data_IF_872868008020
#
_entry.id   IF_872868008020
#
_cell.length_a   1.000
_cell.length_b   1.000
_cell.length_c   1.000
_cell.angle_alpha   90.00
_cell.angle_beta   90.00
_cell.angle_gamma   90.00
#
_symmetry.space_group_name_H-M   'P 1'
#
loop_
_entity.id
_entity.type
_entity.pdbx_description
1 polymer ?
#
# COMPACT_ATOMS: atom_id res chain seq x y z
N UNK A 1 -30.07 0.76 -10.13
CA UNK A 1 -29.65 2.79 -10.88
C UNK A 1 -28.62 2.67 -9.16
N UNK A 2 -27.65 2.68 -9.73
CA UNK A 2 -26.75 3.36 -8.24
C UNK A 2 -26.27 4.29 -8.23
N UNK A 3 -27.08 4.72 -6.71
CA UNK A 3 -27.06 6.23 -6.79
C UNK A 3 -25.71 5.87 -5.44
N UNK A 4 -24.71 6.04 -5.90
CA UNK A 4 -23.43 5.57 -5.14
C UNK A 4 -23.10 7.00 -4.29
N UNK A 5 -22.61 7.73 -3.36
CA UNK A 5 -22.97 8.38 -2.53
C UNK A 5 -21.22 9.07 -3.25
N UNK A 6 -20.93 9.86 -3.36
CA UNK A 6 -19.60 10.33 -4.09
C UNK A 6 -18.70 9.97 -2.57
N UNK A 7 -18.99 9.97 -1.51
CA UNK A 7 -18.05 9.21 -0.18
C UNK A 7 -17.72 7.81 -0.62
N UNK A 8 -18.77 6.81 -0.87
CA UNK A 8 -18.71 5.59 -1.23
C UNK A 8 -17.84 4.70 -2.73
N UNK A 9 -18.22 5.87 -3.53
CA UNK A 9 -16.89 5.93 -4.64
C UNK A 9 -15.70 6.62 -4.15
N UNK A 10 -15.23 7.43 -3.07
CA UNK A 10 -14.34 7.63 -2.90
C UNK A 10 -13.60 6.63 -1.99
N UNK A 11 -14.27 5.85 -1.14
CA UNK A 11 -13.88 4.82 -0.60
C UNK A 11 -13.41 3.33 -1.16
N UNK A 12 -13.91 3.21 -2.13
CA UNK A 12 -14.06 2.57 -3.67
C UNK A 12 -12.80 2.77 -4.02
N UNK A 13 -12.56 3.88 -4.73
CA UNK A 13 -11.02 4.44 -5.15
C UNK A 13 -9.92 4.50 -4.61
N UNK A 14 -10.14 4.95 -3.04
CA UNK A 14 -8.96 4.74 -2.30
C UNK A 14 -8.47 3.55 -1.84
N UNK A 15 -9.50 2.51 -1.79
CA UNK A 15 -9.52 1.34 -1.52
C UNK A 15 -8.67 0.58 -2.43
N UNK A 16 -9.23 0.29 -3.75
CA UNK A 16 -8.42 0.08 -5.22
C UNK A 16 -7.41 0.41 -5.36
N UNK A 17 -7.02 1.90 -5.27
CA UNK A 17 -5.54 2.41 -5.03
C UNK A 17 -4.60 1.75 -4.37
N UNK A 18 -4.93 1.89 -2.76
CA UNK A 18 -4.01 1.51 -1.73
C UNK A 18 -3.76 -0.35 -2.38
N UNK A 19 -4.64 -0.98 -2.62
CA UNK A 19 -3.97 -2.41 -3.46
C UNK A 19 -3.26 -2.18 -4.65
N UNK A 20 -3.46 -1.33 -5.01
CA UNK A 20 -2.69 -1.25 -6.13
C UNK A 20 -1.25 -0.62 -6.36
N UNK A 21 -1.47 0.14 -5.30
CA UNK A 21 0.33 0.52 -4.36
C UNK A 21 1.17 -0.27 -3.83
N UNK A 22 0.13 -1.43 -3.16
CA UNK A 22 0.81 -2.39 -2.31
C UNK A 22 1.54 -3.44 -3.53
N UNK A 23 0.43 -3.82 -4.45
CA UNK A 23 1.18 -4.72 -5.75
C UNK A 23 2.50 -4.39 -5.98
N UNK A 24 2.28 -3.21 -6.22
CA UNK A 24 3.33 -2.12 -7.27
C UNK A 24 4.45 -1.98 -6.12
N UNK A 25 4.52 -2.54 -4.95
CA UNK A 25 5.80 -1.76 -4.10
C UNK A 25 6.34 -3.21 -4.07
N UNK A 26 5.41 -4.32 -3.94
CA UNK A 26 5.85 -5.67 -3.61
C UNK A 26 6.21 -6.54 -4.95
N UNK A 27 5.61 -5.97 -6.48
CA UNK A 27 6.35 -6.08 -7.58
C UNK A 27 7.85 -5.53 -7.69
N UNK A 28 7.93 -4.04 -7.21
CA UNK A 28 9.25 -3.90 -7.42
C UNK A 28 10.15 -4.36 -6.59
N UNK A 29 10.03 -4.96 -5.25
CA UNK A 29 10.39 -5.61 -4.09
C UNK A 29 10.85 -7.10 -4.83
N UNK A 30 9.93 -7.93 -5.22
CA UNK A 30 10.33 -8.64 -6.18
C UNK A 30 11.34 -8.65 -7.02
N UNK A 31 11.37 -8.20 -8.21
CA UNK A 31 11.79 -7.56 -9.08
C UNK A 31 13.65 -7.48 -8.55
N UNK A 32 13.12 -6.57 -7.84
CA UNK A 32 14.96 -5.49 -7.18
C UNK A 32 15.71 -7.02 -6.67
N UNK A 33 14.99 -7.79 -6.08
CA UNK A 33 15.68 -8.74 -4.66
C UNK A 33 15.83 -10.08 -4.63
N UNK A 34 14.27 -10.31 -5.35
CA UNK A 34 14.34 -11.71 -5.22
C UNK A 34 14.87 -12.04 -6.51
N UNK A 35 14.09 -11.85 -7.85
CA UNK A 35 14.39 -11.94 -9.27
C UNK A 35 15.22 -10.95 -9.86
N UNK A 36 16.28 -10.21 -9.74
CA UNK A 36 17.32 -8.95 -10.09
C UNK A 36 17.28 -9.65 -11.63
N UNK A 37 17.35 -8.87 -12.53
CA UNK A 37 17.83 -9.13 -14.30
C UNK A 37 19.11 -8.85 -14.21
N UNK A 38 19.58 -8.42 -13.44
CA UNK A 38 21.07 -8.37 -13.36
C UNK A 38 21.81 -8.81 -12.39
N UNK A 39 22.88 -9.11 -11.64
CA UNK A 39 23.70 -9.36 -10.69
C UNK A 39 23.70 -8.16 -9.72
N UNK A 40 23.03 -7.65 -8.73
CA UNK A 40 23.26 -6.28 -8.17
C UNK A 40 24.78 -6.16 -7.42
N UNK A 41 25.70 -5.27 -8.16
CA UNK A 41 26.77 -5.27 -7.87
C UNK A 41 27.06 -4.31 -6.25
N UNK A 42 25.46 -3.61 -6.39
CA UNK A 42 25.46 -2.16 -5.68
C UNK A 42 24.20 -1.78 -5.08
N UNK A 43 23.65 -1.51 -4.13
CA UNK A 43 22.38 -1.40 -3.45
C UNK A 43 21.33 -0.31 -4.31
N UNK A 44 20.52 -0.31 -5.29
CA UNK A 44 19.84 0.23 -6.30
C UNK A 44 19.30 1.56 -5.47
N UNK A 45 19.82 2.30 -5.43
CA UNK A 45 19.42 3.45 -4.55
C UNK A 45 18.33 4.45 -4.88
N UNK A 46 18.16 4.60 -6.31
CA UNK A 46 16.79 4.85 -7.03
C UNK A 46 15.49 4.06 -7.13
N UNK A 47 15.46 2.72 -6.95
CA UNK A 47 14.82 1.78 -6.73
C UNK A 47 13.96 2.29 -4.95
N UNK A 48 15.65 2.25 -3.96
CA UNK A 48 14.53 1.98 -2.83
C UNK A 48 13.94 3.45 -2.91
N UNK A 49 14.58 4.57 -3.06
CA UNK A 49 13.86 5.57 -2.87
C UNK A 49 12.42 5.50 -3.75
N UNK A 50 12.21 5.17 -5.17
CA UNK A 50 11.01 4.64 -5.08
C UNK A 50 9.97 3.94 -4.27
N UNK A 51 10.40 2.98 -4.17
CA UNK A 51 9.77 1.93 -2.66
C UNK A 51 9.54 2.48 -1.85
N UNK A 52 9.98 3.98 -1.12
CA UNK A 52 10.03 4.67 -0.01
C UNK A 52 8.76 5.57 -0.46
N UNK A 53 8.73 6.27 -1.96
CA UNK A 53 8.12 7.15 -1.95
C UNK A 53 6.27 6.45 -2.47
N UNK A 54 6.23 5.11 -3.07
CA UNK A 54 5.19 3.76 -2.95
C UNK A 54 4.32 3.99 -1.64
N UNK A 55 5.27 3.49 -0.75
CA UNK A 55 5.12 3.21 0.42
C UNK A 55 4.57 4.11 0.98
N UNK A 56 5.60 5.58 0.98
CA UNK A 56 4.46 7.03 1.27
C UNK A 56 3.36 7.05 1.34
N UNK A 57 2.91 7.17 0.11
CA UNK A 57 2.13 6.54 -0.85
C UNK A 57 0.32 6.03 -0.35
N UNK A 58 0.98 4.83 -0.50
CA UNK A 58 0.41 3.99 0.14
C UNK A 58 -0.05 3.51 1.48
N UNK A 59 0.58 4.67 2.23
CA UNK A 59 0.38 4.80 4.10
C UNK A 59 -0.58 5.97 4.16
N UNK A 60 -0.41 7.15 3.08
CA UNK A 60 -1.46 8.60 2.86
C UNK A 60 -2.79 7.48 2.27
N UNK A 61 -2.95 6.84 1.55
CA UNK A 61 -4.44 6.23 0.73
C UNK A 61 -5.17 5.67 1.71
N UNK A 62 -3.91 4.84 2.33
CA UNK A 62 -5.01 4.33 3.68
C UNK A 62 -5.46 4.83 4.32
N UNK A 63 -4.73 6.01 5.41
CA UNK A 63 -5.18 6.58 6.20
C UNK A 63 -6.34 7.81 6.13
N UNK A 64 -6.02 8.24 4.57
CA UNK A 64 -7.26 8.73 4.15
C UNK A 64 -8.92 8.13 4.48
N UNK A 65 -8.84 6.82 3.54
CA UNK A 65 -9.58 5.72 3.13
C UNK A 65 -10.19 5.38 4.78
N UNK A 66 -9.22 5.21 5.68
CA UNK A 66 -9.79 4.67 7.29
C UNK A 66 -10.31 6.42 8.01
N UNK A 67 -10.16 7.35 7.53
CA UNK A 67 -10.43 8.70 8.34
C UNK A 67 -11.90 8.95 7.44
N UNK A 68 -12.14 8.68 6.38
CA UNK A 68 -13.35 8.93 5.77
C UNK A 68 -14.66 7.70 5.97
N UNK A 69 -13.90 6.31 5.92
CA UNK A 69 -15.13 4.86 6.75
C UNK A 69 -15.65 5.33 7.94
N UNK A 70 -14.52 6.04 8.71
CA UNK A 70 -15.11 6.17 9.89
C UNK A 70 -15.78 7.09 9.92
N UNK A 71 -16.07 8.05 9.73
CA UNK A 71 -16.75 9.48 9.61
C UNK A 71 -18.38 9.35 9.00
N UNK A 72 -18.51 8.16 7.92
CA UNK A 72 -19.67 7.75 7.59
C UNK A 72 -19.83 6.35 8.10
N UNK A 73 -19.13 5.90 9.55
CA UNK A 73 -19.85 5.06 10.27
C UNK A 73 -19.62 3.34 9.26
N UNK A 74 -19.08 3.64 8.12
CA UNK A 74 -18.49 2.34 7.37
C UNK A 74 -17.98 1.24 7.62
N UNK A 75 -18.73 0.38 8.33
CA UNK A 75 -17.95 -0.59 8.82
C UNK A 75 -17.52 -2.07 7.91
N UNK A 76 -17.50 -1.98 7.06
CA UNK A 76 -17.15 -2.52 5.72
C UNK A 76 -15.61 -2.11 5.19
N UNK A 77 -15.55 -0.82 5.15
CA UNK A 77 -14.37 0.14 4.79
C UNK A 77 -13.55 0.25 5.79
N UNK A 78 -13.73 0.47 7.01
CA UNK A 78 -13.22 0.85 8.07
C UNK A 78 -11.87 -0.33 8.47
N UNK A 79 -13.09 -1.66 8.46
CA UNK A 79 -12.13 -3.06 8.66
C UNK A 79 -11.28 -3.32 7.60
N UNK A 80 -11.68 -2.55 6.07
CA UNK A 80 -10.50 -3.01 5.17
C UNK A 80 -9.75 -2.16 5.73
N UNK A 81 -9.77 -1.06 5.81
CA UNK A 81 -7.94 -0.22 5.92
C UNK A 81 -7.79 -0.46 7.18
N UNK A 82 -7.98 -0.72 7.94
CA UNK A 82 -7.29 -1.27 9.30
C UNK A 82 -6.40 -2.40 8.68
N UNK A 83 -7.35 -4.07 8.07
CA UNK A 83 -6.94 -5.21 7.92
C UNK A 83 -5.47 -4.77 6.94
N UNK A 84 -5.61 -3.58 5.51
CA UNK A 84 -4.31 -3.07 4.89
C UNK A 84 -3.43 -2.29 5.49
N UNK A 85 -3.73 -1.69 6.71
CA UNK A 85 -2.75 -1.08 7.68
C UNK A 85 -1.84 -2.58 8.59
N UNK A 86 -2.62 -3.33 9.19
CA UNK A 86 -1.67 -4.45 9.56
C UNK A 86 -0.80 -5.25 8.45
N UNK A 87 -1.42 -5.20 6.95
CA UNK A 87 -0.74 -5.72 6.30
C UNK A 87 0.70 -4.95 5.77
N UNK A 88 0.37 -3.75 5.37
CA UNK A 88 1.20 -2.42 5.53
C UNK A 88 2.69 -3.14 6.58
N UNK A 89 2.36 -2.96 8.00
CA UNK A 89 3.06 -2.87 8.73
C UNK A 89 4.08 -4.39 9.02
N UNK A 90 3.19 -5.46 8.80
CA UNK A 90 4.29 -6.32 8.64
C UNK A 90 4.63 -6.90 7.87
N UNK A 91 4.45 -6.42 6.56
CA UNK A 91 4.71 -6.30 5.59
C UNK A 91 6.50 -5.54 5.43
N UNK A 92 6.07 -4.78 6.15
CA UNK A 92 7.65 -3.80 6.32
C UNK A 92 8.81 -4.27 7.36
N UNK A 93 8.10 -4.85 8.56
CA UNK A 93 8.42 -5.36 9.35
C UNK A 93 9.25 -7.05 8.91
N UNK A 94 8.62 -7.41 8.20
CA UNK A 94 9.47 -8.70 7.32
C UNK A 94 10.65 -8.03 6.83
N UNK A 95 10.47 -7.44 5.67
CA UNK A 95 11.61 -6.58 4.89
C UNK A 95 12.40 -6.30 6.01
N UNK A 96 12.48 -5.35 6.97
CA UNK A 96 13.33 -5.11 8.12
C UNK A 96 13.98 -6.44 8.57
N UNK A 97 13.16 -7.20 8.84
CA UNK A 97 13.97 -8.73 9.49
C UNK A 97 15.02 -9.41 8.36
N UNK A 98 14.44 -9.09 7.03
CA UNK A 98 15.15 -9.84 5.88
C UNK A 98 16.64 -8.65 5.97
N UNK A 99 16.85 -7.66 5.92
CA UNK A 99 17.66 -6.56 5.25
C UNK A 99 18.90 -6.25 6.84
N UNK A 100 18.08 -6.47 8.04
CA UNK A 100 19.01 -5.71 9.38
C UNK A 100 18.06 -5.02 10.19
#
# INVERSE_FOLDING_TARGET
MLIRSGKIQFLFWTAFFSVFLYIWLVAIGLQTFVLPDEKMMEIPQNTIVLMFILYGFMVLAILAGTIVSVMINNRFYTKFFSAALIVALVTLLLTKGMFG
#
